data_IF_220886057894
#
_entry.id   IF_220886057894
#
_cell.length_a   1.000
_cell.length_b   1.000
_cell.length_c   1.000
_cell.angle_alpha   90.00
_cell.angle_beta   90.00
_cell.angle_gamma   90.00
#
_symmetry.space_group_name_H-M   'P 1'
#
loop_
_entity.id
_entity.type
_entity.pdbx_description
1 polymer ?
#
# COMPACT_ATOMS: atom_id res chain seq x y z
N UNK A 1 11.59 7.45 13.94
CA UNK A 1 10.55 7.15 12.62
C UNK A 1 11.53 6.18 11.73
N UNK A 2 10.93 4.43 11.66
CA UNK A 2 10.57 3.50 11.05
C UNK A 2 10.51 4.41 9.67
N UNK A 3 10.74 4.15 8.66
CA UNK A 3 10.34 4.71 7.44
C UNK A 3 9.84 3.31 7.02
N UNK A 4 8.52 2.75 6.64
CA UNK A 4 8.05 1.88 6.19
C UNK A 4 8.73 1.87 4.58
N UNK A 5 9.44 1.11 3.93
CA UNK A 5 10.27 1.23 2.56
C UNK A 5 9.03 0.13 1.94
N UNK A 6 8.36 0.69 1.16
CA UNK A 6 7.06 0.47 0.52
C UNK A 6 8.34 -0.64 -1.01
N UNK A 7 7.76 -1.46 -0.29
CA UNK A 7 8.09 -2.94 -1.84
C UNK A 7 7.41 -3.10 -2.74
N UNK A 8 7.70 -2.87 -3.96
CA UNK A 8 7.02 -3.20 -5.14
C UNK A 8 7.45 -4.65 -5.60
N UNK A 9 8.25 -5.11 -4.98
CA UNK A 9 8.30 -6.55 -5.93
C UNK A 9 9.11 -7.27 -4.61
N UNK A 10 8.64 -8.59 -4.71
CA UNK A 10 10.07 -9.57 -3.64
C UNK A 10 11.17 -9.34 -4.27
N UNK A 11 11.66 -9.30 -5.38
CA UNK A 11 13.46 -9.21 -5.83
C UNK A 11 13.85 -7.91 -5.18
N UNK A 12 13.14 -6.84 -5.25
CA UNK A 12 13.54 -5.26 -4.91
C UNK A 12 13.80 -6.07 -2.82
N UNK A 13 12.52 -6.17 -2.29
CA UNK A 13 12.57 -6.74 -0.99
C UNK A 13 13.87 -7.32 -0.67
N UNK A 14 13.98 -8.72 -1.11
CA UNK A 14 15.11 -9.51 -0.99
C UNK A 14 16.83 -8.91 -1.36
N UNK A 15 16.70 -7.81 -2.04
CA UNK A 15 18.21 -7.12 -2.67
C UNK A 15 18.25 -6.23 -1.66
N UNK A 16 17.16 -5.72 -0.74
CA UNK A 16 17.32 -4.24 0.20
C UNK A 16 17.68 -5.03 1.19
N UNK A 17 17.02 -6.21 1.87
CA UNK A 17 17.23 -6.57 2.74
C UNK A 17 18.53 -7.65 2.95
N UNK A 18 19.33 -7.71 1.84
CA UNK A 18 20.31 -8.33 1.82
C UNK A 18 21.49 -7.06 1.37
N UNK A 19 20.82 -5.89 1.49
CA UNK A 19 21.92 -4.39 2.02
C UNK A 19 22.42 -4.19 0.13
N UNK A 20 21.68 -4.62 -0.94
CA UNK A 20 22.43 -4.34 -2.18
C UNK A 20 21.34 -3.15 -3.18
N UNK A 21 22.64 -2.22 -3.34
CA UNK A 21 21.75 -1.23 -4.78
C UNK A 21 21.34 -2.23 -5.09
N UNK A 22 20.59 -1.83 -6.54
CA UNK A 22 20.22 -1.84 -7.85
C UNK A 22 21.79 -1.50 -9.04
N UNK A 23 22.88 -1.20 -8.27
CA UNK A 23 24.09 -1.02 -9.37
C UNK A 23 25.02 -2.10 -8.93
N UNK A 24 24.80 -2.35 -7.50
CA UNK A 24 25.72 -3.73 -7.13
C UNK A 24 25.38 -5.32 -7.95
N UNK A 25 24.04 -4.92 -7.91
CA UNK A 25 23.20 -6.23 -8.38
C UNK A 25 23.43 -6.53 -10.07
N UNK A 26 23.48 -5.10 -10.46
CA UNK A 26 23.52 -5.09 -11.86
C UNK A 26 24.91 -5.28 -12.28
N UNK A 27 26.32 -5.21 -11.68
CA UNK A 27 27.62 -5.83 -11.47
C UNK A 27 27.67 -7.05 -11.26
N UNK A 28 26.62 -7.50 -10.45
CA UNK A 28 26.79 -9.28 -10.29
C UNK A 28 26.11 -9.45 -11.37
N UNK A 29 25.17 -9.47 -12.10
CA UNK A 29 24.47 -10.03 -13.19
C UNK A 29 25.07 -9.48 -14.42
N UNK A 30 26.35 -8.80 -14.89
CA UNK A 30 26.97 -8.67 -16.57
C UNK A 30 25.23 -7.84 -16.46
N UNK A 31 24.88 -6.80 -16.24
CA UNK A 31 23.83 -6.02 -16.86
C UNK A 31 23.33 -4.72 -16.78
N UNK A 32 23.01 -3.79 -17.38
CA UNK A 32 23.35 -2.62 -17.20
C UNK A 32 22.36 -2.38 -15.89
N UNK A 33 22.41 -0.90 -15.03
CA UNK A 33 21.43 -0.40 -13.99
C UNK A 33 20.26 -0.75 -14.52
N UNK A 34 19.94 0.02 -15.35
CA UNK A 34 18.48 -0.09 -16.26
C UNK A 34 17.61 -1.23 -16.52
N UNK A 35 18.70 -2.10 -17.45
CA UNK A 35 18.04 -3.74 -17.20
C UNK A 35 17.49 -4.42 -15.97
N UNK A 36 18.51 -4.34 -14.96
CA UNK A 36 18.20 -4.26 -13.80
C UNK A 36 16.85 -3.95 -12.92
N UNK A 37 16.92 -2.86 -13.22
CA UNK A 37 15.76 -1.70 -12.62
C UNK A 37 14.52 -2.49 -13.48
N UNK A 38 14.62 -2.83 -14.94
CA UNK A 38 13.21 -3.55 -15.75
C UNK A 38 12.66 -4.66 -15.15
N UNK A 39 14.17 -5.65 -14.45
CA UNK A 39 13.82 -7.09 -13.91
C UNK A 39 12.92 -6.99 -12.70
N UNK A 40 13.48 -5.43 -11.95
CA UNK A 40 12.80 -5.49 -10.65
C UNK A 40 11.33 -5.34 -10.55
N UNK A 41 11.14 -4.27 -11.95
CA UNK A 41 9.83 -4.06 -12.20
C UNK A 41 8.63 -4.78 -13.31
N UNK A 42 9.33 -5.99 -13.23
CA UNK A 42 8.55 -6.90 -14.07
C UNK A 42 8.59 -6.88 -15.34
N UNK A 43 9.29 -5.83 -16.08
CA UNK A 43 8.85 -4.83 -17.45
C UNK A 43 9.77 -6.20 -18.20
N UNK A 44 10.64 -7.57 -17.73
CA UNK A 44 11.46 -7.85 -18.86
C UNK A 44 11.60 -9.33 -17.72
N UNK A 45 11.63 -9.79 -18.76
CA UNK A 45 11.62 -11.60 -18.59
C UNK A 45 13.13 -12.08 -17.99
N UNK A 46 13.16 -12.20 -16.51
CA UNK A 46 14.66 -12.61 -15.78
C UNK A 46 15.15 -14.05 -16.25
N UNK A 47 14.17 -15.08 -16.96
CA UNK A 47 14.55 -16.52 -16.86
C UNK A 47 16.30 -16.57 -17.12
N UNK A 48 16.53 -15.83 -17.85
CA UNK A 48 18.68 -16.02 -17.78
C UNK A 48 19.54 -15.54 -16.69
N UNK A 49 18.89 -14.62 -15.57
CA UNK A 49 19.56 -14.43 -14.68
C UNK A 49 19.03 -15.22 -13.56
N UNK A 50 18.02 -16.64 -13.73
CA UNK A 50 17.00 -16.41 -12.28
C UNK A 50 17.76 -17.43 -11.34
N UNK A 51 18.92 -18.23 -12.09
CA UNK A 51 19.97 -18.97 -11.08
C UNK A 51 20.84 -17.71 -10.11
N UNK A 52 21.45 -16.88 -11.26
CA UNK A 52 22.32 -16.33 -10.80
C UNK A 52 21.79 -15.20 -9.65
N UNK A 53 20.83 -15.14 -9.73
CA UNK A 53 19.84 -14.28 -8.77
C UNK A 53 19.61 -15.04 -7.79
N UNK A 54 19.21 -16.25 -7.47
CA UNK A 54 18.83 -17.09 -6.35
C UNK A 54 19.87 -17.33 -5.65
N UNK A 55 21.34 -16.95 -6.27
CA UNK A 55 22.60 -17.44 -5.72
C UNK A 55 22.86 -16.03 -4.74
N UNK A 56 22.68 -14.92 -5.39
CA UNK A 56 23.47 -13.62 -4.66
C UNK A 56 22.36 -13.51 -3.82
N UNK A 57 21.09 -14.08 -4.14
CA UNK A 57 20.03 -13.68 -2.81
C UNK A 57 19.54 -15.21 -1.86
N UNK A 58 20.90 -15.60 -2.04
CA UNK A 58 20.42 -16.78 -0.84
C UNK A 58 19.19 -17.46 -1.13
N UNK A 59 18.48 -17.91 -2.01
CA UNK A 59 17.35 -18.39 -1.87
C UNK A 59 17.22 -19.47 -3.30
N UNK A 60 16.03 -20.15 -3.01
CA UNK A 60 15.65 -20.93 -4.03
C UNK A 60 15.15 -20.32 -5.83
N UNK A 61 15.34 -20.64 -6.59
CA UNK A 61 15.14 -19.97 -8.07
C UNK A 61 13.90 -19.16 -7.95
N UNK A 62 12.78 -20.87 -7.68
CA UNK A 62 10.72 -20.43 -7.39
C UNK A 62 10.17 -19.37 -6.71
N UNK A 63 11.66 -19.01 -6.02
CA UNK A 63 11.45 -18.01 -4.95
C UNK A 63 11.65 -16.57 -4.85
N UNK A 64 12.72 -16.10 -6.17
CA UNK A 64 13.38 -15.51 -6.80
C UNK A 64 12.16 -13.91 -6.42
N UNK A 65 11.10 -14.62 -7.36
CA UNK A 65 9.94 -13.52 -7.52
C UNK A 65 8.88 -13.28 -7.13
N UNK A 66 8.72 -14.57 -5.83
CA UNK A 66 7.18 -15.22 -5.65
C UNK A 66 7.32 -16.03 -3.94
N UNK A 67 6.80 -16.04 -3.48
CA UNK A 67 6.83 -16.55 -2.22
C UNK A 67 6.49 -15.94 -0.86
N UNK A 68 6.79 -16.44 0.25
CA UNK A 68 5.98 -15.56 1.48
C UNK A 68 6.38 -14.12 1.28
N UNK A 69 7.50 -14.02 1.05
CA UNK A 69 8.02 -12.16 1.03
C UNK A 69 6.64 -11.52 -0.64
N UNK A 70 6.43 -12.27 -0.69
CA UNK A 70 4.82 -11.78 -2.19
C UNK A 70 3.74 -11.85 -0.73
N UNK A 71 3.58 -12.68 -0.53
CA UNK A 71 2.94 -12.24 0.43
C UNK A 71 2.69 -11.67 1.60
N UNK A 72 3.90 -11.51 2.48
CA UNK A 72 4.13 -10.79 3.20
C UNK A 72 3.90 -9.20 2.45
N UNK A 73 4.47 -8.80 1.30
CA UNK A 73 4.22 -7.20 0.74
C UNK A 73 2.67 -7.00 0.52
N UNK A 74 2.00 -8.32 0.62
CA UNK A 74 0.05 -7.94 -0.19
C UNK A 74 0.22 -7.65 1.50
N UNK A 75 0.08 -8.27 2.37
CA UNK A 75 -0.15 -8.22 3.95
C UNK A 75 0.05 -6.81 4.26
N UNK A 76 1.51 -6.22 4.06
CA UNK A 76 1.66 -5.02 4.51
C UNK A 76 1.36 -4.12 3.57
N UNK A 77 0.85 -4.34 2.15
CA UNK A 77 -0.35 -3.39 1.55
C UNK A 77 -1.21 -3.21 1.98
N UNK A 78 -2.13 -4.27 2.55
CA UNK A 78 -3.65 -4.18 2.61
C UNK A 78 -3.40 -3.83 4.16
N UNK A 79 -2.81 -4.05 5.04
CA UNK A 79 -2.78 -3.85 6.63
C UNK A 79 -1.88 -2.10 6.31
N UNK A 80 -2.10 -1.08 5.51
CA UNK A 80 -1.40 -0.43 5.91
C UNK A 80 -2.34 0.54 6.47
N UNK A 81 -0.81 1.10 7.48
CA UNK A 81 -2.24 2.11 8.75
C UNK A 81 -1.85 3.04 8.20
N UNK A 82 -1.86 4.27 7.06
CA UNK A 82 -2.11 5.19 6.28
C UNK A 82 -3.65 5.44 5.65
N UNK A 83 -4.09 4.17 5.89
CA UNK A 83 -5.64 4.11 5.67
C UNK A 83 -6.60 5.42 5.71
N UNK A 84 -7.02 6.39 5.16
CA UNK A 84 -7.41 7.52 5.56
C UNK A 84 -9.14 7.47 5.26
N UNK A 85 -10.05 7.33 5.84
CA UNK A 85 -11.29 7.67 5.88
C UNK A 85 -11.99 8.73 6.66
N UNK A 86 -11.63 9.88 6.21
CA UNK A 86 -11.75 10.96 6.45
C UNK A 86 -13.44 12.04 5.72
N UNK A 87 -14.34 12.57 6.89
CA UNK A 87 -15.14 13.40 6.49
C UNK A 87 -15.79 14.60 7.15
N UNK A 88 -16.29 15.31 6.39
CA UNK A 88 -16.37 16.76 6.84
C UNK A 88 -17.51 17.42 6.20
N UNK A 89 -18.41 17.56 7.44
CA UNK A 89 -19.95 18.11 7.49
C UNK A 89 -19.66 19.61 6.69
N UNK A 90 -20.62 19.99 5.23
CA UNK A 90 -20.14 21.78 4.96
C UNK A 90 -21.38 22.15 6.15
N UNK A 91 -20.65 23.11 7.02
CA UNK A 91 -21.25 24.14 8.27
C UNK A 91 -22.62 24.36 7.75
N UNK A 92 -23.42 25.07 6.13
CA UNK A 92 -24.03 25.98 6.24
C UNK A 92 -24.99 25.26 4.81
N UNK A 93 -24.67 24.43 4.43
CA UNK A 93 -25.67 23.10 4.02
C UNK A 93 -25.89 22.13 3.96
N UNK A 94 -26.80 21.77 4.24
CA UNK A 94 -27.59 20.61 4.99
C UNK A 94 -27.41 19.02 3.96
N UNK A 95 -27.32 18.18 4.26
CA UNK A 95 -26.76 16.93 3.42
C UNK A 95 -25.75 16.96 2.67
N UNK A 96 -24.47 18.19 2.97
CA UNK A 96 -23.51 18.06 1.86
C UNK A 96 -22.01 17.30 2.83
N UNK A 97 -21.61 16.94 2.67
CA UNK A 97 -20.31 15.89 3.08
C UNK A 97 -19.51 15.99 2.32
N UNK A 98 -17.96 16.19 2.49
CA UNK A 98 -16.69 15.85 2.24
C UNK A 98 -16.37 14.54 2.76
N UNK A 99 -15.99 14.04 1.43
CA UNK A 99 -15.79 12.65 2.19
C UNK A 99 -13.66 12.12 1.37
N UNK A 100 -12.83 11.91 2.17
CA UNK A 100 -11.69 12.16 1.73
C UNK A 100 -11.50 10.48 2.48
N UNK A 101 -11.09 9.46 0.83
CA UNK A 101 -11.31 8.50 1.16
C UNK A 101 -9.74 7.87 0.62
N UNK A 102 -8.81 7.13 1.25
CA UNK A 102 -7.59 6.92 0.92
C UNK A 102 -6.75 5.62 1.08
N UNK A 103 -6.20 4.80 0.83
CA UNK A 103 -5.83 3.38 0.77
C UNK A 103 -7.10 2.35 0.65
N UNK A 104 -6.36 0.56 1.27
CA UNK A 104 -7.18 -0.41 1.02
C UNK A 104 -8.43 -0.63 2.21
N UNK A 105 -9.51 -0.83 1.88
CA UNK A 105 -10.02 -0.99 3.42
C UNK A 105 -11.03 -2.54 2.89
N UNK A 106 -10.87 -3.44 4.01
CA UNK A 106 -11.64 -4.24 4.01
C UNK A 106 -13.63 -4.28 3.68
N UNK A 107 -13.93 -5.02 3.42
CA UNK A 107 -15.14 -4.82 3.07
C UNK A 107 -15.95 -4.72 3.92
N UNK A 108 -15.88 -5.36 5.69
CA UNK A 108 -16.28 -4.90 6.79
C UNK A 108 -16.07 -3.34 7.12
N UNK A 109 -14.81 -2.84 7.06
CA UNK A 109 -14.37 -0.98 7.28
C UNK A 109 -15.19 -0.21 6.39
N UNK A 110 -15.76 -0.48 5.31
CA UNK A 110 -16.24 0.11 4.41
C UNK A 110 -17.54 0.14 4.91
N UNK A 111 -18.32 -0.92 5.48
CA UNK A 111 -19.43 -1.12 5.39
C UNK A 111 -19.84 -0.60 6.55
N UNK A 112 -18.84 -0.05 8.10
CA UNK A 112 -19.49 0.49 9.23
C UNK A 112 -18.67 1.20 9.01
N UNK A 113 -18.00 1.90 8.26
CA UNK A 113 -17.68 3.69 7.89
C UNK A 113 -18.62 4.27 7.01
N UNK A 114 -19.47 3.70 6.61
CA UNK A 114 -20.70 4.33 5.79
C UNK A 114 -21.70 4.01 6.80
N UNK A 115 -21.79 3.13 7.64
CA UNK A 115 -23.09 3.03 8.46
C UNK A 115 -22.95 4.55 9.52
N UNK A 116 -22.04 4.47 9.79
CA UNK A 116 -21.47 5.34 10.79
C UNK A 116 -22.03 6.91 10.40
N UNK A 117 -21.42 7.32 8.53
CA UNK A 117 -21.71 8.31 7.98
C UNK A 117 -23.32 8.38 8.03
N UNK A 118 -24.16 7.62 7.40
CA UNK A 118 -25.49 7.83 6.93
C UNK A 118 -26.10 7.96 8.89
N UNK A 119 -25.58 7.39 9.64
CA UNK A 119 -26.34 7.45 10.88
C UNK A 119 -25.45 9.19 11.55
N UNK A 120 -24.66 9.70 11.33
CA UNK A 120 -24.16 11.06 11.37
C UNK A 120 -25.21 11.96 10.65
N UNK A 121 -25.10 11.47 9.25
CA UNK A 121 -26.10 12.80 8.61
C UNK A 121 -27.38 12.59 8.82
N UNK A 122 -28.22 11.46 9.56
CA UNK A 122 -29.57 11.32 10.14
C UNK A 122 -29.93 12.23 11.63
N UNK A 123 -28.50 11.73 12.26
CA UNK A 123 -28.31 12.71 13.09
C UNK A 123 -28.24 14.36 13.02
N UNK A 124 -27.72 14.75 11.64
CA UNK A 124 -27.99 15.97 11.47
C UNK A 124 -28.49 16.98 10.92
N UNK A 125 -30.01 17.18 12.01
CA UNK A 125 -30.88 17.63 12.46
C UNK A 125 -30.78 19.28 12.75
N UNK A 126 -31.20 19.89 11.87
CA UNK A 126 -31.48 21.26 12.16
C UNK A 126 -32.65 21.47 13.25
N UNK A 127 -32.41 22.09 14.44
CA UNK A 127 -33.92 22.66 15.03
C UNK A 127 -34.09 23.98 14.81
N UNK A 128 -35.35 24.37 14.13
CA UNK A 128 -36.12 25.62 14.12
C UNK A 128 -35.27 26.87 14.20
N UNK A 129 -33.94 27.01 14.70
CA UNK A 129 -33.69 28.81 15.35
C UNK A 129 -32.15 28.34 15.40
N UNK A 130 -31.25 27.17 14.59
CA UNK A 130 -30.28 27.35 14.13
C UNK A 130 -29.01 27.60 14.91
N UNK A 131 -29.12 27.05 15.96
CA UNK A 131 -28.00 27.07 17.08
C UNK A 131 -28.32 25.39 16.83
N UNK A 132 -26.51 25.00 17.04
CA UNK A 132 -25.84 23.51 16.51
C UNK A 132 -26.36 22.83 18.26
N UNK A 133 -26.24 21.41 18.28
CA UNK A 133 -25.78 20.72 19.51
C UNK A 133 -25.00 19.03 18.67
N UNK A 134 -23.74 19.50 19.57
CA UNK A 134 -23.33 17.77 19.51
C UNK A 134 -23.86 17.22 20.79
N UNK A 135 -24.45 16.07 20.96
CA UNK A 135 -24.73 14.93 21.80
C UNK A 135 -23.40 14.10 22.81
N UNK A 136 -23.67 15.22 23.99
CA UNK A 136 -22.62 14.04 24.83
C UNK A 136 -22.84 12.83 25.05
#
# INVERSE_FOLDING_TARGET
MSYFIKYNSPLQKRRVTKGYSQQEMSKHLGITQSQYSRIEKGQTNPAKHLKKLSEILDCHPSEVFQGEIQKKIEDDFLNDKTNSFQRMFHERKEGYVHLKIDGWFTKKQITENYKMLIRELNEWRINEGGIRWKHK
#
